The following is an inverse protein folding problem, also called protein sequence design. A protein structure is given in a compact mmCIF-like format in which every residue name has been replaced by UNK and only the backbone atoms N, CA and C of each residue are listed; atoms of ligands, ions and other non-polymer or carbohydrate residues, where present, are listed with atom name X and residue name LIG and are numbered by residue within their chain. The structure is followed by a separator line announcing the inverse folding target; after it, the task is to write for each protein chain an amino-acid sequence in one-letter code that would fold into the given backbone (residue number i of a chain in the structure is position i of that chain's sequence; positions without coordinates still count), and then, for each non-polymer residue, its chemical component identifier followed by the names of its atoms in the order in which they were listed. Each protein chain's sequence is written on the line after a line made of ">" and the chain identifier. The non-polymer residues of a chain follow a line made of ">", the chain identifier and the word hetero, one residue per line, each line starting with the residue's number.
data_IF_549940363855
#
_entry.id   IF_549940363855
#
_cell.length_a   1.000
_cell.length_b   1.000
_cell.length_c   1.000
_cell.angle_alpha   90.00
_cell.angle_beta   90.00
_cell.angle_gamma   90.00
#
_symmetry.space_group_name_H-M   'P 1'
#
loop_
_entity.id
_entity.type
_entity.pdbx_description
1 polymer ?
#
# COMPACT_ATOMS: atom_id res chain seq x y z
N UNK A 1 -8.86 -23.25 -24.10
CA UNK A 1 -8.30 -24.07 -24.17
C UNK A 1 -6.79 -23.75 -23.89
N UNK A 2 -6.11 -24.30 -22.67
CA UNK A 2 -4.80 -23.96 -22.60
C UNK A 2 -3.58 -24.74 -23.79
N UNK A 3 -2.63 -23.77 -23.86
CA UNK A 3 -1.57 -24.47 -25.21
C UNK A 3 -0.84 -25.81 -24.04
N UNK A 4 -0.62 -26.93 -24.60
CA UNK A 4 0.13 -27.78 -23.82
C UNK A 4 1.63 -27.27 -23.69
N UNK A 5 1.90 -26.62 -24.72
CA UNK A 5 3.53 -26.18 -24.85
C UNK A 5 3.59 -25.04 -24.84
N UNK A 6 3.09 -24.22 -24.00
CA UNK A 6 3.61 -23.15 -23.56
C UNK A 6 5.11 -22.80 -23.43
N UNK A 7 5.57 -21.60 -24.49
CA UNK A 7 7.31 -21.22 -24.15
C UNK A 7 7.43 -20.57 -22.56
N UNK A 8 8.70 -21.09 -22.37
CA UNK A 8 9.17 -19.90 -21.28
C UNK A 8 8.87 -19.27 -21.12
N UNK A 9 8.60 -18.66 -19.52
CA UNK A 9 8.21 -17.33 -19.22
C UNK A 9 9.07 -16.04 -19.13
N UNK A 10 8.90 -15.17 -20.19
CA UNK A 10 9.99 -13.79 -19.86
C UNK A 10 10.30 -13.25 -18.40
N UNK A 11 11.31 -12.78 -17.87
CA UNK A 11 11.43 -11.81 -17.13
C UNK A 11 10.50 -11.50 -16.50
N UNK A 12 9.60 -10.86 -17.38
CA UNK A 12 8.12 -9.71 -17.23
C UNK A 12 7.28 -10.61 -16.41
N UNK A 13 6.87 -11.69 -17.22
CA UNK A 13 5.87 -12.65 -16.95
C UNK A 13 6.42 -13.51 -15.56
N UNK A 14 7.48 -13.57 -15.30
CA UNK A 14 7.74 -14.61 -14.13
C UNK A 14 7.76 -12.97 -12.87
N UNK A 15 8.21 -11.89 -12.60
CA UNK A 15 8.02 -10.85 -12.34
C UNK A 15 6.37 -11.39 -11.99
N UNK A 16 5.47 -10.88 -12.82
CA UNK A 16 4.13 -11.09 -12.54
C UNK A 16 3.39 -12.28 -11.83
N UNK A 17 4.09 -13.45 -12.41
CA UNK A 17 3.77 -14.33 -11.65
C UNK A 17 3.93 -14.35 -10.02
N UNK A 18 5.27 -14.14 -9.55
CA UNK A 18 5.49 -14.20 -8.13
C UNK A 18 4.53 -12.81 -7.53
N UNK A 19 4.14 -11.79 -8.26
CA UNK A 19 3.33 -10.97 -7.57
C UNK A 19 2.06 -11.40 -7.38
N UNK A 20 1.56 -12.39 -8.74
CA UNK A 20 0.30 -13.16 -8.43
C UNK A 20 0.10 -13.92 -7.20
N UNK A 21 1.18 -14.59 -7.26
CA UNK A 21 1.20 -15.67 -5.57
C UNK A 21 1.14 -15.06 -4.60
N UNK A 22 1.88 -13.79 -4.58
CA UNK A 22 1.58 -12.83 -3.63
C UNK A 22 0.25 -12.73 -2.92
N UNK A 23 -0.61 -12.32 -3.75
CA UNK A 23 -1.99 -11.90 -3.83
C UNK A 23 -2.49 -12.88 -3.16
N UNK A 24 -2.08 -14.19 -4.00
CA UNK A 24 -3.13 -15.50 -3.75
C UNK A 24 -2.47 -15.96 -2.06
N UNK A 25 -1.33 -15.94 -2.08
CA UNK A 25 -0.91 -15.86 -0.38
C UNK A 25 -0.66 -14.98 0.41
N UNK A 26 -1.62 -14.16 0.51
CA UNK A 26 -1.35 -12.58 1.18
C UNK A 26 -1.13 -12.58 2.52
N UNK A 27 -1.78 -13.56 3.52
CA UNK A 27 -0.97 -13.73 4.84
C UNK A 27 -0.24 -14.49 5.26
N UNK A 28 0.37 -15.76 4.15
CA UNK A 28 1.71 -16.29 4.25
C UNK A 28 2.74 -15.91 3.94
N UNK A 29 3.26 -14.87 4.53
CA UNK A 29 4.65 -14.24 4.41
C UNK A 29 5.66 -14.50 5.43
N UNK A 30 6.95 -14.99 4.98
CA UNK A 30 7.77 -15.19 5.92
C UNK A 30 8.95 -14.31 5.89
N UNK A 31 10.04 -13.44 6.97
CA UNK A 31 11.15 -12.81 6.62
C UNK A 31 12.03 -13.62 7.19
N UNK A 32 13.25 -13.64 6.41
CA UNK A 32 14.35 -14.44 6.56
C UNK A 32 14.71 -13.81 8.59
N UNK A 33 15.23 -14.99 9.18
CA UNK A 33 15.87 -14.32 10.48
C UNK A 33 16.89 -13.46 10.61
N UNK A 34 17.29 -12.47 10.72
CA UNK A 34 18.50 -11.43 10.77
C UNK A 34 19.54 -11.63 11.22
N UNK A 35 20.58 -12.20 10.73
CA UNK A 35 21.31 -12.39 11.54
C UNK A 35 21.92 -11.62 12.70
N UNK A 36 22.28 -10.51 12.48
CA UNK A 36 21.69 -9.37 14.03
C UNK A 36 21.04 -9.78 15.41
N UNK A 37 19.74 -10.72 14.50
CA UNK A 37 19.21 -11.34 16.11
C UNK A 37 19.34 -12.37 16.78
N UNK A 38 20.46 -13.39 16.07
CA UNK A 38 21.13 -14.85 16.22
C UNK A 38 22.14 -14.56 17.60
N UNK A 39 21.84 -14.33 18.64
CA UNK A 39 22.74 -14.14 19.60
C UNK A 39 23.84 -14.63 20.11
N UNK A 40 23.84 -15.85 19.87
CA UNK A 40 24.92 -16.91 20.18
C UNK A 40 25.65 -17.95 18.65
N UNK A 41 26.85 -17.63 18.47
CA UNK A 41 27.15 -18.00 17.65
C UNK A 41 27.23 -19.21 16.83
N UNK A 42 27.35 -19.80 18.04
CA UNK A 42 26.79 -21.51 18.20
C UNK A 42 25.44 -21.43 16.87
N UNK A 43 24.96 -21.04 17.32
CA UNK A 43 23.20 -21.37 16.63
C UNK A 43 22.89 -20.53 15.31
N UNK A 44 24.12 -19.73 14.71
CA UNK A 44 24.28 -19.19 13.47
C UNK A 44 24.35 -20.35 12.21
N UNK A 45 24.96 -21.63 12.66
CA UNK A 45 25.00 -22.80 11.63
C UNK A 45 23.34 -22.98 11.30
N UNK A 46 23.15 -23.08 12.71
CA UNK A 46 21.57 -23.72 12.53
C UNK A 46 20.14 -22.81 12.26
N UNK A 47 20.57 -21.71 12.28
CA UNK A 47 19.56 -20.55 11.96
C UNK A 47 19.79 -20.32 10.58
N UNK A 48 20.63 -20.37 9.66
CA UNK A 48 21.25 -19.94 8.91
C UNK A 48 20.25 -19.65 7.54
N UNK A 49 19.23 -20.82 8.04
CA UNK A 49 17.69 -20.81 6.98
C UNK A 49 16.42 -20.87 7.81
N UNK A 50 16.36 -20.12 8.71
CA UNK A 50 15.35 -19.75 9.45
C UNK A 50 15.06 -18.41 8.74
N UNK A 51 13.56 -18.64 9.01
CA UNK A 51 12.54 -17.55 8.86
C UNK A 51 11.62 -17.61 10.20
N UNK A 52 11.28 -15.97 10.27
CA UNK A 52 10.11 -15.78 11.39
C UNK A 52 8.65 -15.42 10.42
N UNK A 53 7.94 -16.03 10.72
CA UNK A 53 6.38 -15.82 10.92
C UNK A 53 5.66 -14.57 10.97
N UNK A 54 4.42 -14.19 10.62
CA UNK A 54 3.61 -12.94 11.58
C UNK A 54 3.39 -13.10 12.84
N UNK A 55 2.74 -14.37 12.79
CA UNK A 55 1.67 -14.85 13.79
C UNK A 55 2.69 -16.15 14.81
N UNK A 56 3.58 -16.46 14.44
CA UNK A 56 4.33 -17.94 14.78
C UNK A 56 5.79 -17.46 15.97
N UNK A 57 6.00 -17.42 16.83
CA UNK A 57 7.40 -16.70 17.77
C UNK A 57 8.41 -18.16 17.05
N UNK A 58 7.98 -19.36 17.18
CA UNK A 58 9.33 -20.53 16.23
C UNK A 58 9.49 -20.17 15.12
N UNK A 59 10.73 -20.69 15.22
CA UNK A 59 11.58 -20.70 13.48
C UNK A 59 10.81 -21.57 12.78
N UNK A 60 10.85 -20.79 11.11
CA UNK A 60 10.39 -21.93 10.13
C UNK A 60 11.75 -22.50 9.49
N UNK A 61 11.95 -23.45 8.61
CA UNK A 61 13.43 -23.54 7.84
C UNK A 61 13.01 -23.28 6.73
N UNK A 62 13.37 -23.14 5.83
CA UNK A 62 14.06 -23.37 4.22
C UNK A 62 14.34 -25.71 3.72
N UNK A 63 13.75 -26.11 3.57
CA UNK A 63 14.01 -27.45 3.32
C UNK A 63 15.52 -27.31 2.41
N UNK A 64 15.67 -28.49 2.69
CA UNK A 64 17.04 -28.94 1.89
C UNK A 64 17.16 -28.55 0.56
N UNK A 65 15.91 -29.55 0.15
CA UNK A 65 15.92 -29.51 -1.38
C UNK A 65 15.02 -28.27 -2.10
N UNK A 66 15.06 -27.03 -1.47
CA UNK A 66 14.70 -25.87 -1.85
C UNK A 66 15.15 -24.95 -2.86
N UNK A 67 15.08 -24.61 -4.30
CA UNK A 67 16.05 -24.32 -4.80
C UNK A 67 16.00 -23.03 -4.58
N UNK A 68 15.30 -22.11 -3.82
CA UNK A 68 16.15 -20.73 -2.93
C UNK A 68 17.12 -20.94 -1.61
N UNK A 69 16.90 -22.19 -1.20
CA UNK A 69 18.18 -22.08 -0.25
C UNK A 69 19.37 -21.61 -0.62
N UNK A 70 19.74 -21.64 -2.23
CA UNK A 70 21.57 -21.13 -2.14
C UNK A 70 21.07 -19.52 -1.96
N UNK A 71 20.10 -18.78 -3.24
CA UNK A 71 19.56 -17.28 -2.57
C UNK A 71 19.23 -16.45 -1.83
N UNK A 72 18.51 -17.56 -0.74
CA UNK A 72 18.27 -17.53 0.96
C UNK A 72 17.52 -15.94 0.93
N UNK A 73 16.40 -15.40 -0.05
CA UNK A 73 15.54 -14.23 0.09
C UNK A 73 15.39 -13.68 1.18
N UNK A 74 15.34 -12.64 1.20
CA UNK A 74 14.61 -12.03 2.44
C UNK A 74 13.30 -11.84 3.06
N UNK A 75 12.68 -11.84 1.94
CA UNK A 75 10.81 -12.00 1.87
C UNK A 75 10.70 -12.97 0.79
N UNK A 76 9.95 -13.57 1.38
CA UNK A 76 9.06 -15.12 0.66
C UNK A 76 7.70 -15.17 0.69
N UNK A 77 6.59 -15.54 0.21
CA UNK A 77 5.45 -15.87 0.68
C UNK A 77 5.56 -17.80 -0.19
N UNK A 78 4.23 -18.49 0.97
CA UNK A 78 4.79 -19.36 0.72
C UNK A 78 3.25 -20.13 0.73
N UNK A 79 3.39 -21.52 0.52
CA UNK A 79 1.80 -22.04 0.26
C UNK A 79 1.54 -22.84 1.56
N UNK A 80 2.38 -23.57 2.12
CA UNK A 80 1.89 -24.45 3.49
C UNK A 80 3.40 -24.04 4.22
N UNK A 81 2.86 -24.48 5.70
CA UNK A 81 4.03 -24.08 6.61
C UNK A 81 3.95 -26.05 7.09
N UNK A 82 4.62 -26.83 7.10
CA UNK A 82 4.56 -28.29 7.59
C UNK A 82 5.53 -28.81 8.82
N UNK A 83 5.22 -29.51 9.85
CA UNK A 83 6.23 -29.95 10.72
C UNK A 83 6.59 -31.61 9.99
N UNK A 84 8.01 -31.66 10.34
CA UNK A 84 9.08 -32.78 9.62
C UNK A 84 9.61 -33.07 11.05
N UNK A 85 10.04 -34.47 11.07
CA UNK A 85 10.76 -35.52 12.11
C UNK A 85 12.72 -34.99 11.29
N UNK A 86 13.09 -34.14 11.91
CA UNK A 86 14.37 -34.30 11.26
C UNK A 86 15.70 -35.43 11.80
N UNK A 87 16.27 -36.33 11.52
CA UNK A 87 17.09 -37.21 12.21
C UNK A 87 18.52 -36.26 12.71
N UNK A 88 18.53 -36.28 14.14
CA UNK A 88 19.58 -35.52 14.47
C UNK A 88 21.01 -36.26 14.38
N UNK A 89 21.47 -35.82 13.52
CA UNK A 89 23.01 -35.97 13.57
C UNK A 89 23.89 -36.21 14.67
N UNK A 90 24.27 -37.28 15.28
CA UNK A 90 25.51 -37.60 15.85
C UNK A 90 26.55 -36.88 17.04
N UNK A 91 26.51 -35.43 17.03
CA UNK A 91 27.05 -34.36 17.66
C UNK A 91 26.56 -34.44 19.00
N UNK A 92 25.26 -33.88 19.71
CA UNK A 92 24.82 -33.79 20.68
C UNK A 92 24.11 -35.20 21.56
N UNK A 93 24.20 -35.98 22.78
CA UNK A 93 23.91 -37.01 22.98
C UNK A 93 22.78 -36.92 23.64
N UNK A 94 21.38 -36.18 23.03
CA UNK A 94 19.49 -35.98 23.14
C UNK A 94 19.23 -37.18 22.08
N UNK A 95 18.71 -38.19 22.70
CA UNK A 95 17.78 -39.01 21.75
C UNK A 95 16.96 -38.86 21.71
N UNK A 96 16.61 -37.42 21.44
CA UNK A 96 15.19 -36.67 21.17
C UNK A 96 14.91 -36.35 19.80
N UNK A 97 13.81 -36.91 18.89
CA UNK A 97 13.71 -36.87 17.92
C UNK A 97 12.89 -35.12 17.66
N UNK A 98 13.91 -34.24 17.11
CA UNK A 98 13.56 -33.00 17.32
C UNK A 98 12.53 -32.51 16.08
N UNK A 99 11.33 -32.42 15.99
CA UNK A 99 10.87 -31.99 14.92
C UNK A 99 10.95 -30.75 14.45
N UNK A 100 10.61 -30.12 13.14
CA UNK A 100 11.10 -28.69 12.80
C UNK A 100 9.77 -28.27 11.61
N UNK A 101 9.78 -27.17 12.20
CA UNK A 101 8.69 -26.53 11.52
C UNK A 101 9.41 -26.00 9.22
N UNK A 102 8.76 -26.34 8.57
CA UNK A 102 9.45 -26.08 7.48
C UNK A 102 8.65 -25.51 6.00
N UNK A 103 8.66 -24.67 5.31
CA UNK A 103 8.30 -24.01 4.52
C UNK A 103 7.75 -24.38 3.03
N UNK A 104 6.61 -24.58 2.19
CA UNK A 104 6.43 -25.42 0.75
C UNK A 104 6.02 -24.48 -0.24
N UNK A 105 6.10 -24.56 -1.21
CA UNK A 105 5.52 -23.62 -2.41
C UNK A 105 6.06 -22.32 -2.23
N UNK A 106 7.46 -22.03 -2.01
CA UNK A 106 8.26 -20.79 -1.64
C UNK A 106 8.50 -20.09 -2.74
N UNK A 107 8.13 -18.84 -2.81
CA UNK A 107 8.33 -17.48 -3.96
C UNK A 107 8.48 -16.36 -3.18
N UNK A 108 10.17 -16.09 -3.58
CA UNK A 108 11.01 -14.93 -3.46
C UNK A 108 10.40 -13.77 -3.51
N UNK A 109 9.79 -12.56 -2.70
CA UNK A 109 8.84 -11.28 -2.63
C UNK A 109 9.93 -10.47 -3.00
N UNK A 110 9.80 -9.26 -3.20
CA UNK A 110 10.30 -7.62 -3.09
C UNK A 110 9.40 -6.81 -2.22
N UNK A 111 9.85 -6.50 -0.93
CA UNK A 111 9.54 -6.01 0.26
C UNK A 111 8.08 -4.83 0.01
N UNK A 112 8.93 -4.00 -1.43
CA UNK A 112 8.01 -3.48 -1.42
C UNK A 112 6.41 -3.26 -2.48
N UNK A 113 6.54 -4.49 -2.41
CA UNK A 113 5.07 -5.04 -3.21
C UNK A 113 3.98 -5.75 -2.15
N UNK A 114 4.37 -5.53 -0.85
CA UNK A 114 3.74 -5.82 0.22
C UNK A 114 2.45 -4.87 0.15
N UNK A 115 2.57 -3.80 0.13
CA UNK A 115 2.05 -2.51 0.84
C UNK A 115 0.89 -1.79 -0.23
N UNK A 116 1.47 -2.51 -1.70
CA UNK A 116 1.10 -2.31 -2.83
C UNK A 116 -0.18 -3.44 -3.23
N UNK A 117 -0.13 -4.74 -2.92
CA UNK A 117 -0.88 -5.98 -3.26
C UNK A 117 -1.13 -6.89 -2.24
N UNK A 118 -0.80 -6.70 -1.36
CA UNK A 118 -1.97 -7.18 0.15
C UNK A 118 -1.52 -6.17 1.23
N UNK A 119 -2.17 -4.84 1.32
CA UNK A 119 -2.27 -3.46 1.95
C UNK A 119 -2.83 -3.90 3.60
N UNK A 120 -3.85 -5.45 3.78
CA UNK A 120 -3.95 -5.87 5.08
C UNK A 120 -3.50 -6.04 6.06
N UNK A 121 -2.27 -7.37 5.69
CA UNK A 121 -1.56 -7.29 6.62
C UNK A 121 -0.01 -6.57 6.62
N UNK A 122 -0.06 -5.22 6.33
CA UNK A 122 0.48 -4.21 6.31
C UNK A 122 0.13 -3.04 7.44
N UNK A 123 0.73 -2.33 8.59
CA UNK A 123 0.59 -1.58 9.23
C UNK A 123 1.12 -0.47 8.53
N UNK A 124 0.21 0.60 8.09
CA UNK A 124 0.50 2.15 7.41
C UNK A 124 0.81 2.97 8.38
N UNK A 125 2.22 3.60 8.69
CA UNK A 125 2.27 4.51 9.67
C UNK A 125 2.28 6.07 9.50
N UNK A 126 3.04 6.37 8.16
CA UNK A 126 2.83 7.06 7.59
C UNK A 126 3.00 7.46 6.20
N UNK A 127 1.96 8.69 5.79
CA UNK A 127 2.14 9.25 4.24
C UNK A 127 3.35 10.18 4.15
N UNK A 128 4.30 10.09 3.23
CA UNK A 128 5.45 10.54 3.31
C UNK A 128 4.87 11.73 2.27
N UNK A 129 5.72 12.82 2.67
CA UNK A 129 5.38 14.21 1.62
C UNK A 129 6.90 14.68 1.14
N UNK A 130 8.42 13.19 1.72
CA UNK A 130 9.35 13.58 1.26
C UNK A 130 10.22 12.64 0.77
N UNK A 131 10.40 11.94 -0.40
CA UNK A 131 11.27 13.12 -1.10
C UNK A 131 9.93 13.44 -1.66
N UNK A 132 9.43 12.80 -2.06
CA UNK A 132 8.28 12.26 -3.77
C UNK A 132 6.98 13.34 -2.64
N UNK A 133 6.07 14.18 -2.84
CA UNK A 133 5.32 14.79 -2.25
C UNK A 133 3.77 13.54 -2.95
N UNK A 134 2.76 13.74 -2.39
CA UNK A 134 1.54 12.72 -3.18
C UNK A 134 1.16 13.69 -4.30
N UNK A 135 0.73 13.14 -5.09
CA UNK A 135 0.35 13.38 -6.92
C UNK A 135 -1.04 12.84 -7.41
N UNK A 136 -1.55 13.57 -7.96
CA UNK A 136 -3.07 12.55 -8.65
C UNK A 136 -2.47 12.10 -9.78
N UNK A 137 -2.95 11.28 -10.29
CA UNK A 137 -2.64 10.38 -11.54
C UNK A 137 -3.70 9.98 -12.10
N UNK A 138 -3.96 10.90 -12.92
CA UNK A 138 -5.05 10.97 -14.06
C UNK A 138 -5.33 9.79 -14.45
N UNK A 139 -4.72 8.95 -15.52
CA UNK A 139 -4.95 7.78 -16.02
C UNK A 139 -5.24 6.95 -14.88
N UNK A 140 -4.91 6.47 -13.77
CA UNK A 140 -6.01 5.89 -12.90
C UNK A 140 -7.15 6.24 -12.41
N UNK A 141 -7.00 7.39 -12.03
CA UNK A 141 -8.44 7.97 -10.79
C UNK A 141 -7.78 8.34 -10.04
N UNK A 142 -6.68 8.64 -9.40
CA UNK A 142 -6.18 7.78 -7.91
C UNK A 142 -4.78 8.70 -7.49
N UNK A 143 -4.77 8.82 -6.30
CA UNK A 143 -3.41 9.87 -5.18
C UNK A 143 -2.71 8.47 -4.92
N UNK A 144 -1.64 8.67 -5.81
CA UNK A 144 0.16 7.55 -5.28
C UNK A 144 0.43 9.16 -4.66
N UNK A 145 0.62 7.54 -3.21
CA UNK A 145 2.01 8.64 -2.95
C UNK A 145 2.48 7.25 -1.75
N UNK A 146 3.92 7.99 -1.10
CA UNK A 146 4.64 7.15 -0.50
C UNK A 146 4.38 6.57 0.72
N UNK A 147 4.89 5.33 1.54
CA UNK A 147 4.12 5.34 2.83
C UNK A 147 5.57 4.29 3.56
N UNK A 148 5.28 5.19 4.69
CA UNK A 148 6.22 3.81 5.49
C UNK A 148 5.06 2.96 6.08
N UNK A 149 5.70 1.74 6.13
CA UNK A 149 5.15 0.73 6.24
C UNK A 149 5.76 -0.31 7.60
N UNK A 150 5.13 -0.93 7.79
CA UNK A 150 5.74 -2.48 8.81
C UNK A 150 4.35 -3.55 8.58
N UNK A 151 4.97 -4.71 9.05
CA UNK A 151 4.37 -6.09 8.37
C UNK A 151 4.61 -6.77 10.34
N UNK A 152 3.24 -7.21 10.21
CA UNK A 152 2.92 -8.64 11.79
C UNK A 152 2.89 -7.56 12.91
N UNK A 153 2.82 -8.20 14.07
CA UNK A 153 2.69 -7.66 15.56
C UNK A 153 4.50 -7.32 16.08
N UNK A 154 5.30 -7.81 15.13
CA UNK A 154 6.88 -7.66 15.88
C UNK A 154 7.26 -5.93 15.09
N UNK A 155 6.24 -5.92 13.65
CA UNK A 155 6.40 -4.57 13.06
C UNK A 155 7.95 -4.22 12.56
N UNK A 156 8.06 -5.29 11.43
CA UNK A 156 9.21 -5.23 10.92
C UNK A 156 8.96 -4.35 9.42
N UNK A 157 10.17 -3.24 9.90
CA UNK A 157 10.23 -2.08 8.71
C UNK A 157 10.11 -2.86 7.31
N UNK A 158 9.67 -1.99 6.50
CA UNK A 158 9.95 -2.72 4.74
C UNK A 158 10.16 -0.99 4.02
N UNK A 159 10.69 -1.35 3.42
CA UNK A 159 11.34 0.13 2.70
C UNK A 159 9.90 0.66 2.26
N UNK A 160 9.81 2.02 1.73
CA UNK A 160 9.24 2.85 1.60
C UNK A 160 8.81 2.99 0.23
N UNK A 161 7.26 2.71 0.11
CA UNK A 161 6.90 2.16 -1.15
C UNK A 161 5.67 3.28 -1.84
N UNK A 162 5.37 3.29 -3.04
CA UNK A 162 4.57 4.17 -4.00
C UNK A 162 3.51 3.19 -3.74
N UNK A 163 2.28 3.45 -3.21
CA UNK A 163 0.86 2.78 -3.60
C UNK A 163 0.00 4.07 -3.67
N UNK A 164 -1.48 3.30 -3.73
CA UNK A 164 -2.13 4.21 -3.69
C UNK A 164 -2.34 4.80 -2.31
N UNK A 165 -3.20 5.86 -2.19
CA UNK A 165 -3.45 6.50 -1.10
C UNK A 165 -4.58 5.80 -0.34
N UNK A 166 -4.73 5.66 0.98
CA UNK A 166 -5.61 4.72 1.55
C UNK A 166 -6.79 5.62 1.32
N UNK A 167 -7.95 4.63 2.00
CA UNK A 167 -9.18 5.35 1.37
C UNK A 167 -9.78 6.07 3.34
N UNK A 168 -9.30 7.08 3.60
CA UNK A 168 -9.31 7.76 4.85
C UNK A 168 -9.46 9.26 4.68
N UNK A 169 -9.66 10.13 5.73
CA UNK A 169 -10.18 11.72 5.81
C UNK A 169 -8.41 12.09 4.73
N UNK A 170 -7.35 12.05 5.03
CA UNK A 170 -6.32 12.26 4.76
C UNK A 170 -6.72 12.29 2.77
N UNK A 171 -7.15 11.38 2.04
CA UNK A 171 -7.11 11.08 1.19
C UNK A 171 -8.26 12.21 0.45
N UNK A 172 -9.45 12.16 1.48
CA UNK A 172 -10.25 13.22 0.92
C UNK A 172 -9.26 14.86 1.03
N UNK A 173 -8.79 15.00 2.02
CA UNK A 173 -8.07 16.28 2.06
C UNK A 173 -7.03 16.43 1.28
N UNK A 174 -6.45 15.38 0.26
CA UNK A 174 -5.75 15.52 -0.68
C UNK A 174 -6.39 15.90 -2.11
N UNK A 175 -7.16 15.48 -2.12
CA UNK A 175 -8.36 15.56 -3.25
C UNK A 175 -8.47 16.66 -3.56
N UNK A 176 -9.21 17.29 -2.34
CA UNK A 176 -9.75 18.12 -2.04
C UNK A 176 -8.75 19.73 -2.68
N UNK A 177 -7.22 19.58 -1.79
CA UNK A 177 -6.21 20.46 -2.35
C UNK A 177 -5.87 19.94 -3.96
N UNK A 178 -6.44 19.16 -4.19
CA UNK A 178 -6.35 19.02 -5.82
C UNK A 178 -7.12 19.79 -6.59
N UNK A 179 -8.20 18.81 -6.52
CA UNK A 179 -9.30 20.02 -6.61
C UNK A 179 -9.54 21.79 -6.79
N UNK A 180 -9.03 22.23 -5.26
CA UNK A 180 -8.74 23.28 -5.43
C UNK A 180 -7.68 24.56 -6.58
N UNK A 181 -6.83 23.33 -6.31
CA UNK A 181 -5.46 23.44 -7.37
C UNK A 181 -5.93 23.71 -8.65
N UNK A 182 -6.91 23.09 -9.24
CA UNK A 182 -7.21 22.59 -10.47
C UNK A 182 -6.37 21.43 -11.38
N UNK A 183 -5.80 20.70 -10.55
CA UNK A 183 -5.27 19.76 -10.88
C UNK A 183 -6.47 18.49 -11.73
N UNK A 184 -6.96 18.26 -10.51
CA UNK A 184 -7.98 17.29 -11.03
C UNK A 184 -9.39 17.49 -12.33
N UNK A 185 -9.76 19.19 -11.84
CA UNK A 185 -10.26 19.78 -13.40
C UNK A 185 -10.20 20.86 -13.32
N UNK A 186 -9.07 20.59 -14.34
CA UNK A 186 -8.94 21.76 -15.58
C UNK A 186 -9.45 22.93 -15.63
N UNK A 187 -11.12 23.09 -15.79
CA UNK A 187 -11.73 24.29 -15.89
C UNK A 187 -11.56 24.99 -14.57
N UNK A 188 -11.59 24.26 -13.16
CA UNK A 188 -11.19 25.14 -11.94
C UNK A 188 -9.90 25.98 -11.59
N UNK A 189 -9.10 25.40 -13.12
CA UNK A 189 -7.42 26.09 -12.69
C UNK A 189 -7.57 28.01 -12.63
N UNK A 190 -8.67 28.55 -13.27
CA UNK A 190 -8.78 29.71 -13.39
C UNK A 190 -8.74 30.63 -12.22
N UNK A 191 -9.74 30.11 -11.35
CA UNK A 191 -9.77 30.35 -9.51
C UNK A 191 -8.85 29.90 -8.81
N UNK A 192 -7.64 29.53 -9.12
CA UNK A 192 -6.83 29.25 -7.89
C UNK A 192 -5.87 31.07 -7.47
N UNK A 193 -6.23 31.82 -8.36
CA UNK A 193 -5.53 33.24 -7.55
C UNK A 193 -6.82 33.52 -7.11
N UNK A 194 -8.04 33.54 -6.77
CA UNK A 194 -8.97 34.13 -6.60
C UNK A 194 -9.34 33.42 -4.99
N UNK A 195 -9.02 32.24 -4.65
CA UNK A 195 -9.16 31.38 -3.66
C UNK A 195 -9.13 32.41 -2.41
N UNK A 196 -9.82 32.01 -1.44
CA UNK A 196 -9.50 33.17 -0.04
C UNK A 196 -8.34 32.24 0.97
N UNK A 197 -8.08 30.98 0.84
CA UNK A 197 -6.92 30.69 1.19
C UNK A 197 -5.95 29.55 0.21
N UNK A 198 -4.74 29.46 0.39
CA UNK A 198 -3.92 28.51 -0.37
C UNK A 198 -4.61 27.29 -0.63
N UNK A 199 -4.35 26.05 -1.55
CA UNK A 199 -5.01 24.99 -1.45
C UNK A 199 -4.19 23.70 -0.23
N UNK A 200 -2.84 24.41 -0.17
CA UNK A 200 -2.04 23.82 0.82
C UNK A 200 -2.63 23.88 2.17
N UNK A 201 -3.36 25.00 2.66
CA UNK A 201 -4.18 25.41 3.78
C UNK A 201 -5.02 24.08 4.41
N UNK A 202 -5.37 23.21 3.54
CA UNK A 202 -5.95 22.14 4.04
C UNK A 202 -5.48 20.75 4.55
N UNK A 203 -4.05 20.55 3.87
CA UNK A 203 -3.60 19.94 4.57
C UNK A 203 -2.72 20.04 5.98
N UNK A 204 -2.71 21.10 6.30
CA UNK A 204 -2.58 21.77 7.96
C UNK A 204 -3.09 21.74 9.17
N UNK A 205 -2.86 20.60 10.62
CA UNK A 205 -3.14 19.96 11.48
C UNK A 205 -4.34 20.73 11.84
N UNK A 206 -4.61 22.24 11.98
CA UNK A 206 -5.84 22.64 12.27
C UNK A 206 -7.44 22.95 11.12
N UNK A 207 -7.04 22.37 9.77
CA UNK A 207 -7.81 22.64 8.60
C UNK A 207 -9.27 22.84 8.65
N UNK A 208 -9.56 21.32 10.08
CA UNK A 208 -10.71 21.00 10.45
C UNK A 208 -11.50 22.25 11.12
N UNK A 209 -10.76 23.05 11.44
CA UNK A 209 -11.54 24.02 12.51
C UNK A 209 -11.82 25.21 11.39
N UNK A 210 -11.34 24.96 10.57
CA UNK A 210 -12.40 26.19 9.45
C UNK A 210 -13.33 25.86 9.05
N UNK A 211 -14.46 26.14 8.75
CA UNK A 211 -15.89 26.23 8.83
C UNK A 211 -16.23 25.50 7.18
N UNK A 212 -15.41 26.03 6.29
CA UNK A 212 -15.64 26.04 5.05
C UNK A 212 -14.87 24.48 4.22
N UNK A 213 -13.39 24.04 4.62
CA UNK A 213 -12.87 23.18 4.43
C UNK A 213 -13.71 21.43 5.35
N UNK A 214 -13.74 22.10 6.94
CA UNK A 214 -14.63 20.77 7.64
C UNK A 214 -16.11 20.38 6.48
N UNK A 215 -16.81 21.59 6.18
CA UNK A 215 -18.26 21.26 5.63
C UNK A 215 -17.80 20.09 4.22
N UNK A 216 -16.48 20.75 3.29
CA UNK A 216 -16.19 19.91 2.55
C UNK A 216 -15.72 18.96 2.63
N UNK A 217 -14.93 18.60 4.04
CA UNK A 217 -14.54 17.08 4.03
C UNK A 217 -15.26 16.23 4.23
N UNK A 218 -16.42 16.68 5.22
CA UNK A 218 -17.84 16.29 5.84
C UNK A 218 -18.68 15.32 4.46
N UNK A 219 -18.83 16.21 3.65
CA UNK A 219 -19.33 16.22 2.10
C UNK A 219 -18.89 15.11 1.35
N UNK A 220 -17.20 15.12 1.00
CA UNK A 220 -16.82 13.93 0.68
C UNK A 220 -16.64 12.93 1.36
N UNK A 221 -16.41 13.09 3.19
CA UNK A 221 -16.47 11.67 3.62
C UNK A 221 -17.82 11.11 3.21
N UNK A 222 -18.82 11.67 3.30
CA UNK A 222 -20.92 11.31 3.52
C UNK A 222 -20.95 10.66 2.30
N UNK A 223 -20.02 10.96 1.18
CA UNK A 223 -20.67 10.42 -0.02
C UNK A 223 -19.42 9.37 -0.36
N UNK A 224 -18.36 9.06 0.00
CA UNK A 224 -17.42 7.98 -0.24
C UNK A 224 -16.77 8.77 -1.18
N UNK A 225 -16.29 10.22 -1.49
CA UNK A 225 -15.71 10.50 -2.37
C UNK A 225 -13.55 10.79 -2.25
N UNK A 226 -13.28 9.48 -2.86
CA UNK A 226 -12.01 9.62 -2.75
C UNK A 226 -11.15 9.52 -4.21
N UNK A 227 -11.90 9.68 -5.53
CA UNK A 227 -11.58 10.04 -7.03
C UNK A 227 -12.18 10.96 -7.44
N UNK A 228 -11.94 11.16 -8.53
CA UNK A 228 -12.26 12.06 -9.20
C UNK A 228 -13.80 11.29 -10.25
N UNK A 229 -13.97 10.19 -10.42
CA UNK A 229 -14.97 9.81 -11.12
C UNK A 229 -16.29 9.70 -10.24
N UNK A 230 -15.83 9.55 -8.85
CA UNK A 230 -16.73 9.42 -7.90
C UNK A 230 -17.91 10.58 -8.01
N UNK A 231 -16.87 11.95 -8.49
CA UNK A 231 -17.99 13.30 -8.09
C UNK A 231 -18.26 13.29 -10.00
N UNK A 232 -17.97 12.81 -10.97
CA UNK A 232 -18.30 12.68 -11.99
C UNK A 232 -20.33 11.44 -12.26
N UNK A 233 -20.54 10.71 -11.48
CA UNK A 233 -21.67 9.63 -11.15
C UNK A 233 -21.99 10.62 -10.13
N UNK A 234 -21.93 11.62 -8.97
CA UNK A 234 -22.89 12.57 -8.23
C UNK A 234 -23.36 13.44 -8.94
N UNK A 235 -22.96 13.77 -10.10
CA UNK A 235 -23.01 15.44 -11.27
C UNK A 235 -24.56 14.77 -11.88
N UNK A 236 -23.96 13.32 -12.38
CA UNK A 236 -25.31 12.73 -12.79
C UNK A 236 -26.75 12.46 -12.30
N UNK A 237 -26.35 12.47 -10.82
CA UNK A 237 -27.79 12.81 -10.22
C UNK A 237 -27.95 14.16 -9.67
N UNK A 238 -27.15 15.01 -9.51
CA UNK A 238 -26.87 16.45 -9.05
C UNK A 238 -25.78 17.09 -9.92
N UNK A 239 -26.65 17.86 -10.90
CA UNK A 239 -25.51 18.40 -11.63
C UNK A 239 -24.68 19.44 -10.64
N UNK A 240 -25.25 20.21 -9.80
CA UNK A 240 -25.20 20.83 -8.65
C UNK A 240 -24.68 20.54 -7.47
N UNK A 241 -24.21 19.46 -7.71
CA UNK A 241 -23.60 18.20 -6.22
C UNK A 241 -21.87 19.09 -6.00
N UNK A 242 -21.65 19.33 -4.75
CA UNK A 242 -20.51 20.15 -4.44
C UNK A 242 -20.18 21.94 -4.71
N UNK A 243 -21.88 22.25 -5.42
CA UNK A 243 -20.32 23.78 -5.99
C UNK A 243 -20.93 24.58 -4.63
N UNK A 244 -21.68 24.63 -3.90
CA UNK A 244 -21.74 25.55 -2.64
C UNK A 244 -20.57 25.43 -1.55
N UNK A 245 -20.30 24.24 -1.72
CA UNK A 245 -18.87 24.47 -0.67
C UNK A 245 -17.45 24.66 -1.87
N UNK A 246 -17.87 24.29 -2.58
CA UNK A 246 -16.45 24.52 -3.97
C UNK A 246 -16.36 26.90 -3.68
N UNK A 247 -17.56 27.31 -3.81
CA UNK A 247 -17.85 28.60 -3.64
C UNK A 247 -17.70 29.43 -2.40
N UNK A 248 -17.55 28.36 -1.53
CA UNK A 248 -17.30 28.60 0.04
C UNK A 248 -15.74 29.40 0.12
N UNK A 249 -15.10 28.21 -0.74
CA UNK A 249 -13.37 29.07 -1.29
C UNK A 249 -12.86 30.03 -1.68
N UNK A 250 -14.29 30.96 -2.36
CA UNK A 250 -13.61 31.93 -3.32
C UNK A 250 -14.80 32.84 -2.66
N UNK A 251 -14.15 34.19 -3.18
CA UNK A 251 -15.05 35.51 -3.32
C UNK A 251 -16.25 35.67 -3.92
N UNK A 252 -17.27 35.93 -3.06
CA UNK A 252 -18.99 36.34 -3.69
C UNK A 252 -18.92 36.59 -5.06
N UNK A 253 -17.51 37.28 -5.49
CA UNK A 253 -17.74 37.94 -7.38
C UNK A 253 -17.71 36.90 -7.91
N UNK A 254 -16.78 35.48 -7.59
CA UNK A 254 -16.93 34.82 -8.58
C UNK A 254 -17.83 33.73 -8.43
N UNK A 255 -18.88 33.92 -7.75
CA UNK A 255 -19.77 32.62 -7.81
C UNK A 255 -20.71 32.26 -8.57
N UNK A 256 -20.93 33.71 -9.61
CA UNK A 256 -22.08 33.50 -10.68
C UNK A 256 -20.77 32.83 -11.66
N UNK A 257 -19.80 33.04 -12.22
CA UNK A 257 -18.98 32.53 -12.97
C UNK A 257 -18.69 30.94 -12.87
N UNK A 258 -18.08 30.67 -11.63
CA UNK A 258 -18.57 29.27 -11.19
C UNK A 258 -19.70 28.58 -12.12
N UNK A 259 -20.31 28.72 -11.27
CA UNK A 259 -22.31 28.93 -11.54
C UNK A 259 -22.63 28.44 -12.97
N UNK A 260 -21.96 29.15 -14.05
CA UNK A 260 -21.50 28.84 -15.13
C UNK A 260 -21.25 28.43 -15.75
N UNK A 261 -19.81 27.55 -15.10
CA UNK A 261 -18.55 26.60 -15.31
C UNK A 261 -19.40 25.08 -14.81
N UNK A 262 -20.31 25.20 -14.09
CA UNK A 262 -20.79 23.93 -13.41
C UNK A 262 -21.14 23.23 -14.08
N UNK A 263 -21.38 21.47 -14.09
CA UNK A 263 -19.94 20.61 -13.62
C UNK A 263 -18.93 20.84 -14.74
N UNK A 264 -17.60 21.17 -14.00
CA UNK A 264 -16.40 21.33 -14.46
C UNK A 264 -16.09 19.31 -15.14
N UNK A 265 -16.50 19.06 -16.01
CA UNK A 265 -16.61 17.88 -16.70
C UNK A 265 -15.96 17.37 -18.01
N UNK A 266 -15.14 18.18 -18.65
CA UNK A 266 -14.02 18.62 -19.62
C UNK A 266 -12.78 18.04 -19.56
N UNK A 267 -12.46 16.99 -20.00
CA UNK A 267 -10.84 15.99 -19.89
C UNK A 267 -9.57 17.33 -20.28
#
# INVERSE_FOLDING_TARGET
>A
MVDPDMPPPTATQIRLLRQLLLVGMADQIARKLPDSEIKLKSDARKLKHAYNLPMIDEPVFLHSSSVLRRENPEWVCYQEAYEAIVPTGETTGEEDNKTKLFLRGITAIEPDWLPKFVPNVCNIIDVLEEPIPPSYNAEIDAIECHVKTTIGKTSWEIPNSLVEMPKNILRCKYLLKFILAGIIFKQLKQFRKSLLSSPESVLKQYSSAVPRIDAALKLMLANDIFNAQRFHELWKADSKFFIKEYCDFLPASCHEDVGNLWPPSEH
#
